data_IF_265073266859
#
_entry.id   IF_265073266859
#
_cell.length_a   1.000
_cell.length_b   1.000
_cell.length_c   1.000
_cell.angle_alpha   90.00
_cell.angle_beta   90.00
_cell.angle_gamma   90.00
#
_symmetry.space_group_name_H-M   'P 1'
#
loop_
_entity.id
_entity.type
_entity.pdbx_description
1 polymer ?
#
# COMPACT_ATOMS: atom_id res chain seq x y z
N UNK A 1 40.66 -8.16 6.42
CA UNK A 1 41.55 -8.11 5.21
C UNK A 1 40.20 -8.97 4.33
N UNK A 2 40.55 -8.26 2.84
CA UNK A 2 39.30 -8.95 1.81
C UNK A 2 40.65 -9.57 0.46
N UNK A 3 40.12 -10.48 0.60
CA UNK A 3 40.79 -11.49 -0.60
C UNK A 3 39.90 -11.42 -1.71
N UNK A 4 40.29 -11.63 -3.27
CA UNK A 4 39.60 -11.19 -4.55
C UNK A 4 39.91 -12.53 -5.15
N UNK A 5 38.65 -13.25 -5.93
CA UNK A 5 38.65 -14.78 -6.27
C UNK A 5 38.37 -14.58 -7.65
N UNK A 6 39.23 -15.29 -8.07
CA UNK A 6 39.09 -15.60 -9.72
C UNK A 6 37.20 -15.49 -10.39
N UNK A 7 37.27 -15.20 -11.37
CA UNK A 7 35.72 -15.22 -11.53
C UNK A 7 35.02 -16.54 -12.36
N UNK A 8 36.18 -17.56 -12.66
CA UNK A 8 35.59 -19.02 -12.90
C UNK A 8 35.96 -19.79 -11.47
N UNK A 9 36.64 -19.42 -10.66
CA UNK A 9 36.84 -20.53 -9.23
C UNK A 9 35.64 -20.68 -8.43
N UNK A 10 35.78 -21.77 -7.55
CA UNK A 10 34.61 -22.38 -6.70
C UNK A 10 34.30 -21.53 -5.61
N UNK A 11 33.64 -20.40 -5.66
CA UNK A 11 33.98 -19.86 -3.93
C UNK A 11 33.93 -20.89 -2.98
N UNK A 12 32.96 -22.09 -2.86
CA UNK A 12 33.04 -22.85 -1.53
C UNK A 12 34.30 -23.49 -1.69
N UNK A 13 35.09 -23.74 -2.41
CA UNK A 13 36.17 -24.40 -2.34
C UNK A 13 37.15 -24.36 -2.11
N UNK A 14 37.23 -22.45 -2.42
CA UNK A 14 38.11 -21.56 -1.72
C UNK A 14 37.98 -21.33 -0.19
N UNK A 15 36.60 -21.16 0.36
CA UNK A 15 36.50 -20.76 1.64
C UNK A 15 36.81 -21.93 3.03
N UNK A 16 36.61 -23.28 2.13
CA UNK A 16 36.71 -24.45 2.88
C UNK A 16 38.21 -24.57 2.63
N UNK A 17 39.15 -23.96 1.73
CA UNK A 17 40.56 -24.08 2.39
C UNK A 17 41.40 -23.01 2.88
N UNK A 18 40.58 -21.99 3.12
CA UNK A 18 41.23 -20.93 3.56
C UNK A 18 40.66 -21.17 5.17
N UNK A 19 39.43 -21.56 5.62
CA UNK A 19 39.27 -22.29 6.80
C UNK A 19 39.89 -23.56 7.23
N UNK A 20 40.18 -24.33 6.65
CA UNK A 20 41.42 -25.08 7.13
C UNK A 20 42.88 -24.85 6.80
N UNK A 21 43.10 -23.81 6.54
CA UNK A 21 44.13 -23.09 6.67
C UNK A 21 44.38 -21.78 7.72
N UNK A 22 43.45 -21.78 8.76
CA UNK A 22 43.32 -20.59 9.28
C UNK A 22 42.86 -21.74 10.81
N UNK A 23 42.41 -22.51 11.17
CA UNK A 23 41.91 -23.51 12.18
C UNK A 23 43.28 -23.11 13.18
N UNK A 24 42.65 -22.91 14.68
CA UNK A 24 43.35 -22.29 15.36
C UNK A 24 44.31 -20.98 15.73
N UNK A 25 43.47 -19.87 14.54
CA UNK A 25 42.96 -18.88 15.17
C UNK A 25 42.12 -18.41 15.00
N UNK A 26 41.45 -16.94 15.94
CA UNK A 26 40.54 -16.71 16.07
C UNK A 26 39.54 -16.01 14.86
N UNK A 27 39.96 -16.07 13.63
CA UNK A 27 39.60 -15.56 12.83
C UNK A 27 38.41 -15.75 11.82
N UNK A 28 37.17 -15.12 12.09
CA UNK A 28 35.80 -15.85 10.94
C UNK A 28 36.02 -15.50 9.60
N UNK A 29 35.95 -16.29 8.59
CA UNK A 29 35.83 -16.14 6.98
C UNK A 29 34.76 -16.20 6.30
N UNK A 30 33.91 -14.95 6.27
CA UNK A 30 32.84 -15.40 5.73
C UNK A 30 32.97 -14.48 4.20
N UNK A 31 32.11 -14.97 3.88
CA UNK A 31 31.93 -14.55 1.94
C UNK A 31 31.71 -13.16 2.10
N UNK A 32 31.52 -12.47 1.03
CA UNK A 32 30.92 -11.50 0.62
C UNK A 32 29.63 -11.66 0.29
N UNK A 33 29.35 -13.00 -0.36
CA UNK A 33 27.84 -13.46 -0.26
C UNK A 33 27.00 -14.01 1.19
N UNK A 34 27.58 -14.67 1.87
CA UNK A 34 27.02 -14.79 3.15
C UNK A 34 26.91 -13.85 4.23
N UNK A 35 27.77 -12.54 4.10
CA UNK A 35 27.86 -11.44 4.91
C UNK A 35 26.62 -10.81 4.32
N UNK A 36 26.08 -10.51 2.98
CA UNK A 36 25.03 -9.66 2.01
C UNK A 36 23.76 -10.68 2.65
N UNK A 37 23.50 -12.14 2.45
CA UNK A 37 21.97 -12.63 2.72
C UNK A 37 22.11 -12.52 4.18
N UNK A 38 23.22 -12.71 4.85
CA UNK A 38 22.57 -12.20 6.59
C UNK A 38 22.09 -11.17 6.87
N UNK A 39 22.97 -10.49 5.82
CA UNK A 39 22.35 -8.76 6.43
C UNK A 39 21.05 -8.48 5.31
N UNK A 40 20.25 -8.93 4.63
CA UNK A 40 19.33 -8.79 3.79
C UNK A 40 17.92 -9.57 4.71
N UNK A 41 18.44 -10.97 5.14
CA UNK A 41 17.62 -11.34 6.27
C UNK A 41 17.45 -10.72 7.14
N UNK A 42 17.96 -9.63 7.57
CA UNK A 42 17.93 -8.70 9.31
C UNK A 42 16.66 -7.70 8.98
N UNK A 43 17.32 -7.08 8.02
CA UNK A 43 16.50 -6.93 6.68
C UNK A 43 14.71 -6.58 6.82
N UNK A 44 14.67 -7.83 5.97
CA UNK A 44 13.23 -8.25 5.58
C UNK A 44 12.63 -9.08 6.86
N UNK A 45 13.19 -9.52 7.85
CA UNK A 45 12.34 -9.42 9.27
C UNK A 45 11.68 -8.06 9.53
N UNK A 46 12.71 -6.77 9.47
CA UNK A 46 12.26 -5.27 9.58
C UNK A 46 11.18 -4.81 9.01
N UNK A 47 11.06 -4.93 7.86
CA UNK A 47 10.46 -4.50 6.62
C UNK A 47 9.25 -5.96 7.00
N UNK A 48 9.14 -6.69 7.59
CA UNK A 48 7.97 -7.64 7.63
C UNK A 48 6.97 -6.57 8.54
N UNK A 49 7.83 -6.13 9.45
CA UNK A 49 6.40 -5.45 10.39
C UNK A 49 6.08 -4.30 9.72
N UNK A 50 6.65 -3.25 8.77
CA UNK A 50 6.13 -2.53 8.82
C UNK A 50 5.27 -2.82 7.33
N UNK A 51 4.98 -3.97 6.59
CA UNK A 51 4.42 -4.26 5.74
C UNK A 51 3.10 -5.00 6.17
N UNK A 52 2.99 -5.55 7.54
CA UNK A 52 1.75 -5.45 8.72
C UNK A 52 1.49 -4.04 8.99
N UNK A 53 2.03 -3.15 9.39
CA UNK A 53 1.58 -2.15 9.84
C UNK A 53 0.68 -1.49 8.78
N UNK A 54 1.38 -1.50 7.30
CA UNK A 54 0.92 -0.76 6.28
C UNK A 54 -0.51 -1.43 5.70
N UNK A 55 -0.51 -2.82 6.48
CA UNK A 55 -1.71 -3.44 5.94
C UNK A 55 -2.71 -2.94 7.02
N UNK A 56 -2.26 -3.29 8.09
CA UNK A 56 -3.49 -2.30 9.34
C UNK A 56 -4.30 -1.08 8.95
N UNK A 57 -3.49 -0.02 8.68
CA UNK A 57 -3.52 1.25 8.16
C UNK A 57 -4.32 1.52 6.77
N UNK A 58 -4.37 0.22 5.96
CA UNK A 58 -4.78 0.02 4.82
C UNK A 58 -5.98 -0.26 4.90
N UNK A 59 -6.73 -1.25 5.96
CA UNK A 59 -7.95 -1.72 6.43
C UNK A 59 -8.68 -0.68 7.20
N UNK A 60 -7.63 0.11 7.55
CA UNK A 60 -8.36 0.99 8.95
C UNK A 60 -8.81 2.48 8.16
N UNK A 61 -8.29 2.72 6.86
CA UNK A 61 -8.44 3.27 5.71
C UNK A 61 -9.57 3.14 5.10
N UNK A 62 -9.44 2.00 4.59
CA UNK A 62 -11.01 1.27 4.02
C UNK A 62 -12.52 0.97 4.71
N UNK A 63 -12.62 0.99 5.92
CA UNK A 63 -13.16 1.08 6.92
C UNK A 63 -13.94 2.67 7.04
N UNK A 64 -12.35 3.67 7.21
CA UNK A 64 -13.05 4.77 7.23
C UNK A 64 -13.87 5.33 5.60
N UNK A 65 -13.01 4.76 4.77
CA UNK A 65 -13.65 5.46 3.51
C UNK A 65 -15.27 4.49 3.47
N UNK A 66 -15.27 3.36 3.40
CA UNK A 66 -16.72 2.64 3.31
C UNK A 66 -17.82 4.09 4.44
N UNK A 67 -17.66 3.58 6.30
CA UNK A 67 -18.68 4.86 6.57
C UNK A 67 -18.56 6.12 6.15
N UNK A 68 -18.02 6.93 5.37
CA UNK A 68 -18.12 8.18 5.15
C UNK A 68 -19.11 8.26 3.59
N UNK A 69 -18.90 7.15 2.70
CA UNK A 69 -19.80 6.60 1.92
C UNK A 69 -20.92 6.59 1.85
N UNK A 70 -21.60 5.49 3.49
CA UNK A 70 -22.67 5.11 4.18
C UNK A 70 -23.19 6.67 4.41
N UNK A 71 -22.63 7.60 4.96
CA UNK A 71 -22.80 8.61 5.96
C UNK A 71 -23.77 9.54 4.71
N UNK A 72 -22.60 9.61 3.80
CA UNK A 72 -22.87 10.83 2.58
C UNK A 72 -24.37 9.75 1.78
N UNK A 73 -24.90 8.45 1.66
CA UNK A 73 -25.79 8.21 0.95
C UNK A 73 -26.78 8.20 1.67
N UNK A 74 -26.52 8.04 3.18
CA UNK A 74 -27.99 8.20 4.14
C UNK A 74 -28.27 9.86 4.12
N UNK A 75 -27.48 11.14 4.19
CA UNK A 75 -27.82 12.27 3.85
C UNK A 75 -28.74 12.61 2.36
N UNK A 76 -28.20 11.86 1.49
CA UNK A 76 -28.85 12.25 0.06
C UNK A 76 -29.81 11.13 -0.11
N UNK A 77 -30.21 10.03 0.85
CA UNK A 77 -31.59 9.54 0.23
C UNK A 77 -32.85 10.06 0.13
N UNK A 78 -33.03 10.78 0.36
CA UNK A 78 -34.50 12.03 -0.03
C UNK A 78 -34.46 12.08 -1.07
N UNK A 79 -33.19 12.48 -1.50
CA UNK A 79 -32.81 12.62 -3.06
C UNK A 79 -32.78 11.61 -4.06
N UNK A 80 -32.30 10.44 -4.06
CA UNK A 80 -32.43 9.02 -4.74
C UNK A 80 -33.50 8.48 -4.46
N UNK A 81 -34.84 8.88 -3.62
CA UNK A 81 -36.08 8.86 -3.42
C UNK A 81 -36.95 9.33 -4.27
N UNK A 82 -36.45 10.67 -4.38
CA UNK A 82 -37.16 11.56 -5.37
C UNK A 82 -36.68 11.16 -7.20
N UNK A 83 -35.60 11.01 -7.12
CA UNK A 83 -34.85 10.58 -8.51
C UNK A 83 -35.59 9.67 -9.18
N UNK A 84 -35.81 8.39 -8.36
CA UNK A 84 -36.77 7.24 -8.28
C UNK A 84 -38.60 6.98 -8.66
N UNK A 85 -39.41 8.07 -7.96
CA UNK A 85 -40.14 8.90 -7.97
C UNK A 85 -40.55 9.68 -9.62
N UNK A 86 -39.34 10.47 -9.86
CA UNK A 86 -39.25 10.85 -11.79
C UNK A 86 -39.15 9.74 -12.16
N UNK A 87 -39.34 8.51 -12.45
CA UNK A 87 -38.76 6.82 -13.04
C UNK A 87 -37.78 6.44 -13.27
N UNK A 88 -36.49 6.87 -12.74
CA UNK A 88 -35.16 6.49 -12.71
C UNK A 88 -35.13 4.81 -11.88
N UNK A 89 -34.65 4.49 -12.76
CA UNK A 89 -34.57 2.48 -12.93
C UNK A 89 -33.60 2.44 -11.50
N UNK A 90 -33.36 1.26 -10.69
CA UNK A 90 -33.15 1.56 -9.96
C UNK A 90 -31.23 0.59 -10.37
N UNK A 91 -31.21 0.17 -11.71
CA UNK A 91 -29.82 0.31 -12.41
C UNK A 91 -28.84 1.27 -12.34
N UNK A 92 -30.03 2.18 -13.37
CA UNK A 92 -29.32 3.54 -13.24
C UNK A 92 -29.07 4.30 -11.70
N UNK A 93 -29.56 4.23 -10.72
CA UNK A 93 -28.96 4.26 -9.50
C UNK A 93 -28.07 4.00 -8.96
N UNK A 94 -27.66 2.63 -9.13
CA UNK A 94 -26.41 1.96 -9.02
C UNK A 94 -25.09 2.26 -10.15
N UNK A 95 -25.28 2.85 -11.18
CA UNK A 95 -24.77 3.38 -12.36
C UNK A 95 -23.92 4.56 -11.93
N UNK A 96 -25.23 5.79 -11.57
CA UNK A 96 -24.95 7.29 -10.68
C UNK A 96 -24.03 6.99 -9.56
N UNK A 97 -24.66 6.18 -8.55
CA UNK A 97 -23.42 5.86 -7.23
C UNK A 97 -21.99 5.33 -7.40
N UNK A 98 -21.86 4.49 -8.53
CA UNK A 98 -20.78 3.35 -8.84
C UNK A 98 -19.98 4.46 -9.44
N UNK A 99 -20.14 6.09 -10.40
CA UNK A 99 -20.03 7.03 -11.35
C UNK A 99 -19.16 8.07 -9.74
N UNK A 100 -20.05 8.01 -9.39
CA UNK A 100 -19.56 8.88 -7.67
C UNK A 100 -18.57 8.98 -7.41
N UNK A 101 -18.77 7.78 -6.55
CA UNK A 101 -17.68 7.16 -5.76
C UNK A 101 -16.56 6.79 -7.00
N UNK A 102 -16.41 6.40 -7.81
CA UNK A 102 -15.19 6.39 -9.00
C UNK A 102 -14.32 7.34 -9.07
N UNK A 103 -15.47 8.54 -9.30
CA UNK A 103 -15.27 10.10 -9.45
C UNK A 103 -14.25 10.56 -7.72
N UNK A 104 -15.01 10.30 -6.94
CA UNK A 104 -14.07 10.41 -5.73
C UNK A 104 -13.11 9.71 -5.37
N UNK A 105 -12.96 8.55 -5.26
CA UNK A 105 -11.70 7.71 -5.24
C UNK A 105 -10.57 8.02 -6.37
N UNK A 106 -11.26 8.66 -7.81
CA UNK A 106 -9.81 9.01 -8.47
C UNK A 106 -9.24 10.24 -8.19
N UNK A 107 -10.18 11.02 -7.30
CA UNK A 107 -9.57 12.34 -7.21
C UNK A 107 -8.82 12.06 -5.86
N UNK A 108 -8.99 11.73 -4.93
CA UNK A 108 -8.15 11.03 -3.51
C UNK A 108 -7.44 10.55 -3.76
N UNK A 109 -6.92 9.74 -5.15
CA UNK A 109 -5.93 9.12 -5.50
C UNK A 109 -5.18 10.16 -5.87
N UNK A 110 -5.40 11.00 -7.25
CA UNK A 110 -4.63 11.92 -7.78
C UNK A 110 -3.99 13.21 -6.45
N UNK A 111 -4.27 13.07 -5.84
CA UNK A 111 -4.16 13.62 -4.36
C UNK A 111 -3.17 13.50 -3.34
N UNK A 112 -3.10 11.58 -3.31
CA UNK A 112 -2.73 11.06 -2.66
C UNK A 112 -1.15 10.70 -3.32
N UNK A 113 -0.46 11.12 -4.40
CA UNK A 113 0.24 10.99 -4.88
C UNK A 113 1.17 11.98 -4.93
N UNK A 114 0.99 12.90 -4.59
CA UNK A 114 1.91 14.42 -3.99
C UNK A 114 1.72 14.54 -2.47
N UNK A 115 0.80 13.97 -1.93
CA UNK A 115 1.18 13.92 -0.52
C UNK A 115 1.90 13.12 0.01
N UNK A 116 2.06 11.84 -0.76
CA UNK A 116 2.94 10.70 -0.84
C UNK A 116 4.46 10.95 -1.04
N UNK A 117 4.59 11.46 -2.06
CA UNK A 117 5.92 12.14 -2.32
C UNK A 117 6.29 13.19 -1.53
N UNK A 118 5.65 13.99 -0.83
CA UNK A 118 6.55 15.00 -0.04
C UNK A 118 6.51 14.39 1.19
N UNK A 119 5.55 13.71 1.56
CA UNK A 119 5.79 12.47 2.85
C UNK A 119 7.12 11.59 3.22
N UNK A 120 7.52 11.40 1.72
CA UNK A 120 8.82 10.65 1.71
C UNK A 120 10.02 11.41 1.15
N UNK A 121 9.79 12.38 0.96
CA UNK A 121 11.30 13.25 1.05
C UNK A 121 11.41 13.83 2.48
N UNK A 122 9.95 13.67 2.97
CA UNK A 122 10.46 15.08 4.31
C UNK A 122 10.80 13.32 5.08
N UNK A 123 10.74 12.18 4.69
CA UNK A 123 11.02 10.60 5.78
C UNK A 123 12.67 10.44 4.64
N UNK A 124 13.21 10.47 3.77
CA UNK A 124 14.27 10.66 3.51
C UNK A 124 15.35 11.51 3.45
N UNK A 125 15.22 12.50 3.40
CA UNK A 125 15.51 14.05 3.73
C UNK A 125 16.26 14.81 4.87
N UNK A 126 14.55 14.37 5.41
CA UNK A 126 14.73 14.88 7.29
C UNK A 126 14.98 13.90 8.40
N UNK A 127 14.42 12.96 8.16
CA UNK A 127 13.95 11.75 9.23
C UNK A 127 15.31 11.30 9.55
N UNK A 128 15.30 10.52 7.77
CA UNK A 128 16.61 9.99 7.87
C UNK A 128 18.04 9.98 8.11
N UNK A 129 18.44 11.58 7.76
CA UNK A 129 19.91 12.47 8.08
C UNK A 129 19.96 12.37 9.39
N UNK A 130 18.48 12.89 10.04
CA UNK A 130 18.44 13.09 11.36
C UNK A 130 18.85 12.08 12.28
N UNK A 131 18.42 10.99 12.21
CA UNK A 131 18.49 9.09 12.91
C UNK A 131 19.61 8.54 12.50
N UNK A 132 19.93 8.65 11.14
CA UNK A 132 20.88 7.96 10.72
C UNK A 132 22.19 8.40 10.11
N UNK A 133 22.39 9.75 9.95
CA UNK A 133 23.61 10.67 9.27
C UNK A 133 23.79 10.59 8.01
N UNK A 134 23.02 9.77 7.19
CA UNK A 134 23.07 9.42 5.89
C UNK A 134 21.58 9.55 5.23
N UNK A 135 21.99 9.76 3.91
CA UNK A 135 20.46 9.78 2.68
C UNK A 135 20.64 8.60 2.04
N UNK A 136 19.79 8.15 1.39
CA UNK A 136 19.46 7.73 0.16
C UNK A 136 19.49 7.88 -1.22
N UNK A 137 19.33 7.55 -2.31
CA UNK A 137 19.34 8.52 -3.41
C UNK A 137 17.38 8.09 -3.75
N UNK A 138 16.71 9.22 -3.62
CA UNK A 138 15.61 9.06 -4.09
C UNK A 138 15.00 9.09 -5.21
N UNK A 139 14.69 8.14 -5.90
CA UNK A 139 14.73 7.56 -7.02
C UNK A 139 12.55 7.63 -7.11
N UNK A 140 12.14 8.18 -8.00
CA UNK A 140 10.81 7.92 -8.34
C UNK A 140 10.70 7.27 -9.67
N UNK A 141 10.18 6.11 -9.59
CA UNK A 141 9.61 5.05 -10.39
C UNK A 141 8.50 5.26 -10.79
N UNK A 142 8.17 5.64 -12.13
CA UNK A 142 6.87 5.69 -12.36
C UNK A 142 6.12 4.18 -12.53
N UNK A 143 6.54 3.52 -12.45
CA UNK A 143 5.91 2.00 -12.61
C UNK A 143 5.23 1.51 -11.28
N UNK A 144 6.06 2.07 -10.19
CA UNK A 144 5.77 2.18 -8.57
C UNK A 144 4.61 3.01 -8.14
N UNK A 145 4.78 4.19 -8.40
CA UNK A 145 3.91 5.32 -8.48
C UNK A 145 2.59 4.93 -9.24
N UNK A 146 2.18 4.46 -10.39
CA UNK A 146 1.21 4.02 -11.61
C UNK A 146 0.91 2.56 -10.10
N UNK A 147 1.26 1.62 -10.33
CA UNK A 147 0.63 0.54 -9.19
C UNK A 147 0.42 0.88 -8.04
N UNK A 148 0.55 2.27 -7.38
CA UNK A 148 0.36 2.72 -6.17
C UNK A 148 -1.64 3.26 -6.58
N UNK A 149 -1.37 3.97 -7.38
CA UNK A 149 -2.74 4.74 -7.83
C UNK A 149 -3.45 3.78 -8.08
N UNK A 150 -3.50 2.40 -8.97
CA UNK A 150 -4.38 1.43 -9.46
C UNK A 150 -4.90 0.82 -8.34
N UNK A 151 -3.62 0.36 -7.23
CA UNK A 151 -4.36 -0.26 -5.51
C UNK A 151 -5.15 0.93 -5.54
N UNK A 152 -4.56 1.85 -4.89
CA UNK A 152 -5.61 3.27 -4.55
C UNK A 152 -7.26 3.49 -5.44
N UNK A 153 -7.31 3.64 -6.59
CA UNK A 153 -8.77 3.40 -7.12
C UNK A 153 -9.08 1.78 -6.78
N UNK A 154 -8.78 1.15 -7.08
CA UNK A 154 -8.88 -0.29 -6.85
C UNK A 154 -9.47 -0.80 -5.46
N UNK A 155 -8.97 -0.14 -4.71
CA UNK A 155 -9.51 -0.09 -3.20
C UNK A 155 -10.67 0.45 -2.79
N UNK A 156 -10.95 1.82 -3.50
CA UNK A 156 -12.05 2.69 -3.38
C UNK A 156 -13.03 2.64 -4.18
N UNK A 157 -12.77 1.80 -5.16
CA UNK A 157 -13.81 1.25 -5.98
C UNK A 157 -14.71 -0.21 -5.28
N UNK A 158 -13.66 -0.95 -4.79
CA UNK A 158 -14.35 -2.52 -3.98
C UNK A 158 -14.59 -1.95 -2.72
N UNK A 159 -14.27 -0.65 -2.07
CA UNK A 159 -14.98 -0.17 -0.83
C UNK A 159 -16.50 0.55 -1.55
N UNK A 160 -16.64 1.21 -1.90
CA UNK A 160 -17.60 1.93 -2.94
C UNK A 160 -18.83 0.83 -3.76
N UNK A 161 -18.63 -0.59 -3.82
CA UNK A 161 -19.23 -1.48 -4.21
C UNK A 161 -20.25 -2.35 -3.24
N UNK A 162 -19.44 -2.81 -2.03
CA UNK A 162 -20.60 -2.68 -0.73
C UNK A 162 -21.61 -2.09 -0.54
N UNK A 163 -21.49 -0.78 0.00
CA UNK A 163 -22.58 0.53 0.31
C UNK A 163 -23.86 0.83 -1.34
N UNK A 164 -22.99 1.12 -2.51
CA UNK A 164 -23.80 0.26 -3.52
C UNK A 164 -24.42 -0.54 -3.69
N UNK A 165 -24.38 -1.64 -3.38
CA UNK A 165 -25.27 -2.79 -3.20
C UNK A 165 -26.56 -2.70 -2.14
N UNK A 166 -25.48 -1.98 -0.86
CA UNK A 166 -26.95 -2.13 0.00
C UNK A 166 -28.22 -1.23 -0.32
N UNK A 167 -27.48 0.14 -0.97
CA UNK A 167 -28.73 1.33 -1.78
C UNK A 167 -29.68 0.86 -2.22
N UNK A 168 -29.39 -0.25 -3.68
CA UNK A 168 -29.91 -0.77 -4.16
C UNK A 168 -31.10 -1.92 -3.77
N UNK A 169 -30.74 -2.62 -2.16
CA UNK A 169 -32.13 -3.44 -1.42
C UNK A 169 -32.66 -2.66 -0.92
N UNK A 170 -32.42 -1.32 -0.55
CA UNK A 170 -33.10 -0.46 0.55
C UNK A 170 -34.36 -0.34 -0.69
N UNK A 171 -35.40 -0.83 0.28
CA UNK A 171 -36.27 -1.03 -0.05
C UNK A 171 -37.52 0.58 0.37
N UNK A 172 -37.17 1.37 -0.68
CA UNK A 172 -37.97 3.06 -0.59
C UNK A 172 -39.76 3.07 0.58
N UNK A 173 -39.66 1.72 0.30
CA UNK A 173 -41.21 1.57 0.82
C UNK A 173 -41.60 1.42 2.68
N UNK A 174 -39.79 1.46 3.43
CA UNK A 174 -39.81 1.80 4.45
C UNK A 174 -39.34 2.78 5.00
N UNK A 175 -38.74 3.73 4.59
CA UNK A 175 -38.09 4.91 4.75
C UNK A 175 -39.24 6.17 4.72
N UNK A 176 -41.06 5.62 4.41
CA UNK A 176 -42.03 6.45 4.64
C UNK A 176 -42.69 5.99 6.04
N UNK A 177 -42.11 4.97 6.66
CA UNK A 177 -42.91 4.40 7.83
C UNK A 177 -42.66 4.30 8.94
N UNK A 178 -41.29 4.68 9.10
CA UNK A 178 -40.97 4.98 10.34
C UNK A 178 -41.11 6.79 10.47
N UNK A 179 -42.49 7.81 10.33
CA UNK A 179 -42.98 8.75 11.29
C UNK A 179 -43.66 7.65 12.50
#
# INVERSE_FOLDING_TARGET
VAAFIEPDANLQSVIDRIEQAVVGNDVEVQSNRALREGVFEVFDRTFQITVALRLLATLVAFIGILSALMSLQLEHTREYGVMRATGMTPIQLRGYTFIQTGLMGTVAGLLAIPIGIVLAMVLVYVINVRSFGWTMQFTIIPGEVAQAFLVAIGAALLAGVYPAIELARMNISRAVRSE
#
